data_IF_347908225940
#
_entry.id   IF_347908225940
#
_cell.length_a   1.000
_cell.length_b   1.000
_cell.length_c   1.000
_cell.angle_alpha   90.00
_cell.angle_beta   90.00
_cell.angle_gamma   90.00
#
_symmetry.space_group_name_H-M   'P 1'
#
loop_
_entity.id
_entity.type
_entity.pdbx_description
1 polymer ?
#
# COMPACT_ATOMS: atom_id res chain seq x y z
N UNK A 1 -3.85 23.06 -0.56
CA UNK A 1 -3.32 22.35 -1.65
C UNK A 1 -2.78 21.03 -1.37
N UNK A 2 -3.03 19.52 -1.66
CA UNK A 2 -2.24 18.45 -1.21
C UNK A 2 -1.60 17.78 -2.40
N UNK A 3 -0.53 17.49 -1.75
CA UNK A 3 0.52 16.37 -2.65
C UNK A 3 0.45 14.97 -2.73
N UNK A 4 0.21 14.28 -3.79
CA UNK A 4 0.18 13.03 -3.34
C UNK A 4 1.51 12.26 -4.48
N UNK A 5 2.40 11.40 -3.72
CA UNK A 5 3.42 10.99 -4.30
C UNK A 5 3.25 9.24 -4.36
N UNK A 6 3.32 9.64 -5.96
CA UNK A 6 2.61 7.79 -7.05
C UNK A 6 1.36 7.64 -6.78
N UNK A 7 0.63 7.20 -8.25
CA UNK A 7 -0.40 7.44 -9.29
C UNK A 7 -0.79 6.09 -9.56
N UNK A 8 -0.01 4.82 -8.43
CA UNK A 8 -0.30 4.00 -8.59
C UNK A 8 -1.56 3.18 -7.92
N UNK A 9 -1.71 1.89 -7.20
CA UNK A 9 -2.73 1.11 -6.82
C UNK A 9 -3.16 1.47 -5.44
N UNK A 10 -2.62 2.62 -4.37
CA UNK A 10 -3.06 3.21 -3.36
C UNK A 10 -3.48 4.66 -4.22
N UNK A 11 -2.58 5.83 -4.73
CA UNK A 11 -2.10 6.63 -4.82
C UNK A 11 -3.54 7.05 -6.07
N UNK A 12 -3.60 6.47 -6.76
CA UNK A 12 -5.01 6.65 -7.62
C UNK A 12 -6.27 6.91 -6.32
N UNK A 13 -6.80 5.89 -6.22
CA UNK A 13 -7.96 5.64 -5.20
C UNK A 13 -7.92 7.38 -3.83
N UNK A 14 -6.60 7.24 -3.87
CA UNK A 14 -6.22 8.40 -2.93
C UNK A 14 -6.75 9.87 -3.68
N UNK A 15 -6.50 9.62 -4.42
CA UNK A 15 -6.51 11.12 -5.53
C UNK A 15 -8.07 11.42 -5.83
N UNK A 16 -8.92 10.30 -5.95
CA UNK A 16 -10.08 9.81 -6.48
C UNK A 16 -11.01 10.28 -5.57
N UNK A 17 -10.61 10.30 -3.95
CA UNK A 17 -11.24 10.34 -2.92
C UNK A 17 -10.83 11.79 -2.54
N UNK A 18 -10.05 12.31 -2.62
CA UNK A 18 -9.23 13.62 -2.39
C UNK A 18 -10.35 14.50 -3.35
N UNK A 19 -10.31 14.41 -4.36
CA UNK A 19 -10.91 15.26 -5.56
C UNK A 19 -12.35 15.25 -5.23
N UNK A 20 -12.98 14.28 -4.96
CA UNK A 20 -14.23 14.14 -4.32
C UNK A 20 -14.57 14.95 -3.02
N UNK A 21 -13.69 15.12 -2.44
CA UNK A 21 -14.01 15.74 -1.14
C UNK A 21 -13.70 17.27 -1.28
N UNK A 22 -13.67 17.47 -2.72
CA UNK A 22 -13.41 19.09 -2.67
C UNK A 22 -11.95 20.03 -2.97
N UNK A 23 -10.74 18.66 -2.60
CA UNK A 23 -9.43 18.98 -2.46
C UNK A 23 -8.89 19.30 -4.00
N UNK A 24 -7.85 20.70 -3.34
CA UNK A 24 -6.89 20.52 -4.96
C UNK A 24 -5.98 19.78 -4.58
N UNK A 25 -5.68 18.89 -5.60
CA UNK A 25 -4.79 17.46 -5.56
C UNK A 25 -3.85 17.72 -6.96
N UNK A 26 -2.49 17.85 -6.58
CA UNK A 26 -1.03 17.79 -7.25
C UNK A 26 -0.63 16.24 -6.92
N UNK A 27 -0.83 15.21 -7.99
CA UNK A 27 -0.21 13.74 -8.08
C UNK A 27 1.30 13.88 -9.04
N UNK A 28 2.57 13.48 -7.62
CA UNK A 28 3.88 13.33 -8.41
C UNK A 28 3.72 12.14 -8.87
N UNK A 29 4.14 12.21 -10.46
CA UNK A 29 5.04 10.88 -10.49
C UNK A 29 6.02 10.97 -11.82
N UNK A 30 6.77 10.10 -11.94
CA UNK A 30 8.00 10.81 -12.91
C UNK A 30 7.62 10.70 -14.61
N UNK A 31 6.48 9.44 -14.66
CA UNK A 31 5.54 9.84 -15.92
C UNK A 31 4.28 10.14 -15.82
N UNK A 32 3.71 10.82 -16.87
CA UNK A 32 2.42 11.69 -17.35
C UNK A 32 1.56 10.85 -17.13
N UNK A 33 0.20 10.48 -16.26
CA UNK A 33 -0.79 9.71 -16.07
C UNK A 33 -1.98 10.23 -15.88
N UNK A 34 -3.21 9.16 -16.79
CA UNK A 34 -4.14 9.62 -16.52
C UNK A 34 -4.85 10.06 -14.96
N UNK A 35 -5.33 11.05 -14.85
CA UNK A 35 -5.83 11.45 -13.31
C UNK A 35 -7.01 12.04 -13.53
N UNK A 36 -8.18 12.20 -12.45
CA UNK A 36 -9.00 11.80 -12.15
C UNK A 36 -9.53 13.45 -12.73
N UNK A 37 -10.61 14.08 -13.10
CA UNK A 37 -11.04 15.86 -13.32
C UNK A 37 -10.79 16.39 -11.73
N UNK A 38 -10.05 17.46 -11.44
CA UNK A 38 -9.67 18.15 -10.49
C UNK A 38 -8.33 17.79 -10.11
N UNK A 39 -7.97 16.69 -10.51
CA UNK A 39 -6.57 16.46 -10.28
C UNK A 39 -5.15 17.10 -10.98
N UNK A 40 -4.08 17.58 -10.83
CA UNK A 40 -3.18 17.81 -11.73
C UNK A 40 -2.12 16.74 -11.52
N UNK A 41 -1.34 17.27 -12.65
CA UNK A 41 0.14 15.98 -12.64
C UNK A 41 0.79 16.80 -12.42
N UNK A 42 1.96 16.66 -12.02
CA UNK A 42 3.51 17.22 -11.95
C UNK A 42 4.50 16.16 -12.11
N UNK A 43 5.31 16.54 -12.67
CA UNK A 43 6.38 15.41 -12.91
C UNK A 43 7.86 15.90 -12.17
N UNK A 44 7.99 14.65 -11.32
CA UNK A 44 9.03 14.96 -10.59
C UNK A 44 9.39 13.37 -9.87
N UNK A 45 10.59 13.51 -9.63
CA UNK A 45 11.12 12.81 -8.69
C UNK A 45 11.57 12.14 -7.38
N UNK A 46 11.33 11.37 -6.51
CA UNK A 46 11.61 11.39 -5.08
C UNK A 46 13.06 11.30 -4.72
N UNK A 47 13.82 10.97 -5.91
CA UNK A 47 15.56 11.14 -5.75
C UNK A 47 16.24 12.16 -5.96
N UNK A 48 15.25 12.86 -7.00
CA UNK A 48 15.75 15.07 -6.46
C UNK A 48 15.09 15.96 -6.07
N UNK A 49 14.91 15.93 -4.75
CA UNK A 49 13.83 16.87 -3.57
C UNK A 49 13.96 18.14 -4.30
N UNK A 50 14.76 18.48 -4.79
CA UNK A 50 15.07 20.10 -5.32
C UNK A 50 14.00 20.50 -6.16
N UNK A 51 13.94 19.55 -7.29
CA UNK A 51 13.05 19.41 -8.37
C UNK A 51 11.86 18.79 -8.40
N UNK A 52 11.49 18.92 -6.72
CA UNK A 52 9.94 18.74 -6.55
C UNK A 52 9.41 20.18 -6.01
N UNK A 53 10.05 20.74 -6.05
CA UNK A 53 9.92 22.14 -5.37
C UNK A 53 8.81 22.55 -5.78
N UNK A 54 8.61 22.99 -7.39
CA UNK A 54 7.33 23.71 -8.03
C UNK A 54 6.37 22.55 -7.99
N UNK A 55 6.39 21.60 -7.54
CA UNK A 55 5.07 20.59 -7.03
C UNK A 55 4.64 20.90 -5.98
N UNK A 56 5.63 21.44 -5.01
CA UNK A 56 5.15 21.75 -3.69
C UNK A 56 4.58 22.94 -3.32
N UNK A 57 4.83 23.79 -4.40
CA UNK A 57 4.28 25.20 -4.25
C UNK A 57 2.71 25.36 -4.08
N UNK A 58 2.91 26.06 -2.68
CA UNK A 58 0.74 25.92 -2.11
C UNK A 58 0.61 24.79 -1.10
N UNK A 59 1.48 23.86 -1.44
CA UNK A 59 1.16 22.98 -0.50
C UNK A 59 1.40 22.58 0.88
N UNK A 60 0.11 22.57 1.91
CA UNK A 60 -0.07 22.63 3.04
C UNK A 60 0.04 20.74 3.62
N UNK A 61 -0.39 20.17 2.70
CA UNK A 61 -0.19 18.37 2.89
C UNK A 61 0.53 17.39 2.06
N UNK A 62 1.00 16.16 2.17
CA UNK A 62 1.52 15.61 1.89
C UNK A 62 1.68 14.05 1.73
N UNK A 63 0.40 13.06 1.18
CA UNK A 63 0.84 11.94 1.25
C UNK A 63 2.16 11.26 0.20
N UNK A 64 2.86 10.89 1.28
CA UNK A 64 4.21 10.48 1.29
C UNK A 64 4.42 8.76 0.98
N UNK A 65 5.05 8.18 0.03
CA UNK A 65 5.14 7.18 -0.04
C UNK A 65 7.04 6.88 -1.13
N UNK A 66 7.34 6.53 -0.36
CA UNK A 66 8.86 6.32 -0.12
C UNK A 66 9.40 4.74 -0.32
N UNK A 67 9.08 4.04 -1.66
CA UNK A 67 9.55 2.52 -1.67
C UNK A 67 10.85 1.93 -1.65
N UNK A 68 11.48 2.73 -2.12
CA UNK A 68 13.21 2.56 -2.47
C UNK A 68 14.16 3.08 -1.58
N UNK A 69 14.85 2.52 -0.61
CA UNK A 69 15.86 2.48 0.83
C UNK A 69 16.49 3.85 0.03
N UNK A 70 16.82 4.09 -1.52
CA UNK A 70 17.92 5.18 -1.78
C UNK A 70 17.52 6.06 -1.84
N UNK A 71 16.45 6.57 -1.63
CA UNK A 71 15.75 7.75 -1.50
C UNK A 71 16.04 8.63 -0.68
N UNK A 72 16.80 10.14 -0.73
CA UNK A 72 16.99 11.10 0.62
C UNK A 72 15.91 11.64 0.78
N UNK A 73 15.13 10.47 2.00
CA UNK A 73 13.98 10.96 2.73
C UNK A 73 13.55 12.10 3.25
N UNK A 74 14.95 12.26 4.26
CA UNK A 74 15.49 13.30 5.26
C UNK A 74 15.72 14.30 4.45
N UNK A 75 15.95 14.57 3.15
CA UNK A 75 15.84 15.99 2.05
C UNK A 75 14.85 16.25 1.74
N UNK A 76 13.67 15.31 1.48
CA UNK A 76 12.48 15.22 0.50
C UNK A 76 11.70 15.90 1.84
N UNK A 77 11.40 15.37 3.06
CA UNK A 77 10.81 16.08 4.16
C UNK A 77 11.16 17.58 4.15
N UNK A 78 12.34 18.16 4.64
CA UNK A 78 13.01 19.15 4.44
C UNK A 78 12.01 19.89 3.46
N UNK A 79 12.51 19.49 2.00
CA UNK A 79 12.41 20.32 1.21
C UNK A 79 10.97 20.67 0.74
N UNK A 80 9.83 19.56 1.13
CA UNK A 80 8.18 19.88 1.60
C UNK A 80 7.83 20.79 2.56
N UNK A 81 8.83 20.87 3.51
CA UNK A 81 8.51 21.85 5.04
C UNK A 81 9.19 23.17 4.47
N UNK A 82 9.88 23.74 3.62
CA UNK A 82 10.39 25.11 3.39
C UNK A 82 9.60 24.84 2.67
N UNK A 83 8.89 24.58 1.74
CA UNK A 83 7.68 24.87 0.66
C UNK A 83 6.42 24.78 1.27
N UNK A 84 5.94 24.63 2.06
CA UNK A 84 5.02 24.72 3.14
C UNK A 84 4.03 23.53 3.55
N UNK A 85 4.63 22.61 3.67
CA UNK A 85 3.94 21.33 3.66
C UNK A 85 3.91 21.13 5.17
N UNK A 86 2.96 21.14 5.93
CA UNK A 86 2.76 20.98 7.53
C UNK A 86 2.32 20.02 7.92
N UNK A 87 1.53 18.78 6.92
CA UNK A 87 1.07 17.63 7.55
C UNK A 87 1.69 16.56 6.31
N UNK A 88 2.09 15.63 6.65
CA UNK A 88 2.67 14.51 6.13
C UNK A 88 2.15 13.49 6.59
N UNK A 89 1.25 12.76 5.63
CA UNK A 89 0.72 11.04 5.83
C UNK A 89 1.76 10.26 4.91
N UNK A 90 2.47 9.39 5.80
CA UNK A 90 3.21 8.71 5.73
C UNK A 90 2.53 6.83 5.51
N UNK A 91 3.41 6.68 4.28
CA UNK A 91 2.73 5.30 3.96
C UNK A 91 4.25 4.43 4.21
N UNK A 92 4.02 3.62 5.36
CA UNK A 92 5.05 2.72 5.55
C UNK A 92 4.67 1.37 5.71
N UNK A 93 5.43 0.10 6.57
CA UNK A 93 4.63 -1.23 6.71
C UNK A 93 4.71 -1.44 7.79
N UNK A 94 3.99 -2.66 7.75
CA UNK A 94 3.37 -3.39 9.19
C UNK A 94 4.97 -3.69 9.76
N UNK A 95 6.04 -4.56 8.55
CA UNK A 95 7.70 -4.47 9.14
C UNK A 95 8.14 -3.77 9.82
N UNK A 96 8.09 -2.10 9.68
CA UNK A 96 8.32 -1.85 11.09
C UNK A 96 8.55 -2.29 12.25
N UNK A 97 7.59 -2.69 12.67
CA UNK A 97 7.53 -3.19 13.53
C UNK A 97 7.38 -4.60 14.30
N UNK A 98 6.45 -5.10 13.34
CA UNK A 98 6.64 -6.57 13.51
C UNK A 98 7.86 -7.70 13.62
N UNK A 99 8.79 -7.16 12.73
CA UNK A 99 9.88 -7.76 13.06
C UNK A 99 11.76 -7.16 12.97
N UNK A 100 10.83 -5.81 13.59
CA UNK A 100 12.09 -4.89 14.23
C UNK A 100 13.21 -4.87 13.78
N UNK A 101 13.28 -5.38 12.51
CA UNK A 101 15.09 -5.68 11.78
C UNK A 101 15.32 -4.50 10.95
N UNK A 102 14.16 -4.08 10.14
CA UNK A 102 14.34 -2.98 9.15
C UNK A 102 14.50 -1.54 9.41
N UNK A 103 15.75 -1.65 9.32
CA UNK A 103 16.44 0.19 9.59
C UNK A 103 15.85 1.32 8.34
N UNK A 104 15.87 0.66 7.80
CA UNK A 104 14.94 1.87 6.62
C UNK A 104 13.89 2.28 6.97
N UNK A 105 12.82 1.35 7.08
CA UNK A 105 11.25 1.69 7.95
C UNK A 105 11.46 2.44 8.79
N UNK A 106 12.49 2.44 9.84
CA UNK A 106 12.45 2.92 11.05
C UNK A 106 12.73 3.83 11.00
N UNK A 107 14.18 4.34 9.89
CA UNK A 107 14.66 5.51 9.56
C UNK A 107 13.53 6.63 9.03
N UNK A 108 12.96 5.93 7.77
CA UNK A 108 11.46 6.47 7.25
C UNK A 108 10.68 7.61 8.19
N UNK A 109 10.29 6.36 9.21
CA UNK A 109 9.26 6.93 10.32
C UNK A 109 9.91 7.85 10.82
N UNK A 110 10.90 7.98 11.61
CA UNK A 110 11.81 8.53 12.42
C UNK A 110 11.73 10.06 11.95
N UNK A 111 12.38 9.62 10.35
CA UNK A 111 12.62 11.53 9.91
C UNK A 111 11.10 11.83 9.26
N UNK A 112 10.06 11.38 9.27
CA UNK A 112 9.08 11.89 9.37
C UNK A 112 8.15 12.49 10.71
N UNK A 113 8.33 11.83 11.84
CA UNK A 113 7.43 12.09 12.90
C UNK A 113 8.22 12.79 13.97
N UNK A 114 10.37 13.29 13.41
CA UNK A 114 10.74 14.11 14.04
C UNK A 114 10.69 15.57 13.43
N UNK A 115 10.80 15.76 11.86
CA UNK A 115 11.08 16.39 11.18
C UNK A 115 9.44 17.28 10.76
N UNK A 116 8.03 16.69 10.66
CA UNK A 116 6.63 17.33 10.09
C UNK A 116 6.01 17.15 11.77
N UNK A 117 5.50 18.63 11.68
CA UNK A 117 4.72 19.56 12.75
C UNK A 117 3.64 18.28 13.02
N UNK A 118 2.69 17.94 12.04
CA UNK A 118 1.78 17.33 11.56
C UNK A 118 1.86 15.86 11.11
N UNK A 119 1.88 14.75 11.54
CA UNK A 119 1.96 13.13 10.93
C UNK A 119 1.42 12.44 11.07
N UNK A 120 1.05 11.17 10.06
CA UNK A 120 0.73 10.28 10.52
C UNK A 120 1.22 9.08 9.81
N UNK A 121 1.41 7.72 10.45
CA UNK A 121 1.80 6.97 10.10
C UNK A 121 1.06 5.60 9.57
N UNK A 122 0.98 5.36 8.38
CA UNK A 122 0.15 3.98 7.98
C UNK A 122 1.23 3.06 7.81
N UNK A 123 0.83 1.93 8.07
CA UNK A 123 1.86 0.35 8.47
C UNK A 123 0.67 -0.56 7.78
N UNK A 124 0.86 -0.67 6.58
CA UNK A 124 0.01 -1.83 6.06
C UNK A 124 0.38 -2.99 6.05
N UNK A 125 -0.24 -4.51 5.98
CA UNK A 125 0.36 -5.44 5.81
C UNK A 125 0.27 -5.96 4.60
N UNK A 126 0.00 -7.13 4.37
CA UNK A 126 -0.30 -7.80 2.50
C UNK A 126 -1.24 -6.99 2.37
N UNK A 127 -1.23 -6.66 0.41
CA UNK A 127 -2.50 -6.23 -0.37
C UNK A 127 -3.39 -7.48 -0.65
N UNK A 128 -4.66 -7.48 -1.11
CA UNK A 128 -5.47 -7.92 -1.43
C UNK A 128 -5.02 -7.99 -2.92
N UNK A 129 -4.81 -7.11 -3.59
CA UNK A 129 -4.44 -6.73 -5.05
C UNK A 129 -2.97 -7.55 -5.45
N UNK A 130 -2.30 -8.37 -4.16
CA UNK A 130 -1.36 -9.01 -4.54
C UNK A 130 -1.83 -10.43 -5.30
N UNK A 131 -3.41 -10.93 -5.42
CA UNK A 131 -4.01 -12.12 -5.99
C UNK A 131 -3.81 -11.19 -7.56
N UNK A 132 -3.72 -10.22 -7.62
CA UNK A 132 -3.82 -10.08 -9.28
C UNK A 132 -2.16 -10.92 -9.91
N UNK A 133 -0.98 -10.97 -9.16
CA UNK A 133 -0.09 -12.21 -9.81
C UNK A 133 -1.31 -13.51 -10.18
N UNK A 134 -2.12 -14.02 -10.03
CA UNK A 134 -2.55 -15.17 -10.30
C UNK A 134 -3.65 -15.11 -11.23
N UNK A 135 -3.41 -13.53 -11.63
CA UNK A 135 -5.08 -13.57 -12.73
C UNK A 135 -4.71 -14.58 -14.03
N UNK A 136 -3.16 -14.35 -14.47
CA UNK A 136 -2.83 -14.80 -16.04
C UNK A 136 -3.32 -16.45 -15.87
N UNK A 137 -2.75 -17.26 -14.81
CA UNK A 137 -3.00 -18.69 -14.80
C UNK A 137 -4.13 -18.96 -14.06
N UNK A 138 -5.04 -18.01 -13.72
CA UNK A 138 -6.62 -18.55 -13.27
C UNK A 138 -6.94 -18.28 -14.80
N UNK A 139 -6.98 -17.15 -15.56
CA UNK A 139 -7.30 -16.77 -17.30
C UNK A 139 -7.27 -18.41 -17.87
N UNK A 140 -6.00 -18.54 -18.15
CA UNK A 140 -5.52 -19.29 -18.64
C UNK A 140 -5.87 -21.09 -18.45
N UNK A 141 -5.34 -21.45 -16.97
CA UNK A 141 -5.72 -22.31 -16.65
C UNK A 141 -6.80 -22.81 -15.79
N UNK A 142 -7.22 -21.80 -14.74
CA UNK A 142 -8.46 -21.91 -13.79
C UNK A 142 -7.05 -22.34 -12.57
N UNK A 143 -6.15 -21.98 -13.00
CA UNK A 143 -5.34 -22.58 -11.55
C UNK A 143 -4.53 -21.50 -11.04
N UNK A 144 -4.73 -21.28 -9.41
CA UNK A 144 -3.80 -20.58 -8.56
C UNK A 144 -2.21 -21.45 -8.20
N UNK A 145 -1.12 -20.85 -8.48
CA UNK A 145 0.13 -21.02 -7.82
C UNK A 145 0.47 -20.45 -6.68
N UNK A 146 0.72 -21.04 -5.27
CA UNK A 146 1.36 -20.17 -4.28
C UNK A 146 1.86 -21.38 -3.43
N UNK A 147 2.81 -20.45 -2.75
CA UNK A 147 3.55 -21.34 -2.13
C UNK A 147 3.16 -21.33 -0.29
N UNK A 148 2.88 -22.10 0.54
CA UNK A 148 2.54 -21.86 2.21
C UNK A 148 1.11 -21.50 1.81
N UNK A 149 0.60 -22.40 1.01
CA UNK A 149 -1.20 -22.24 0.50
C UNK A 149 -2.19 -22.44 2.49
N UNK A 150 -1.61 -23.08 3.60
CA UNK A 150 -2.50 -22.99 5.07
C UNK A 150 -1.76 -21.63 5.64
N UNK A 151 -1.10 -20.97 5.45
CA UNK A 151 -0.65 -19.85 6.14
C UNK A 151 -1.40 -18.76 6.30
N UNK A 152 -2.17 -18.51 7.05
CA UNK A 152 -3.30 -17.27 6.95
C UNK A 152 -2.69 -15.75 7.31
N UNK A 153 -3.16 -14.58 6.09
CA UNK A 153 -2.51 -13.49 6.49
C UNK A 153 -4.05 -13.06 6.15
N UNK A 154 -3.93 -11.66 6.92
CA UNK A 154 -5.51 -10.71 7.26
C UNK A 154 -4.92 -9.78 5.63
N UNK A 155 -5.16 -9.71 4.15
CA UNK A 155 -5.48 -9.15 3.42
C UNK A 155 -5.85 -7.54 3.04
N UNK A 156 -5.17 -6.17 3.02
CA UNK A 156 -5.79 -5.31 3.55
C UNK A 156 -6.47 -4.80 1.52
N UNK A 157 -7.37 -4.32 1.67
CA UNK A 157 -7.72 -3.61 0.03
C UNK A 157 -7.08 -2.43 -0.13
N UNK A 158 -6.36 -1.99 -0.89
CA UNK A 158 -5.91 -0.83 -1.24
C UNK A 158 -6.62 0.19 -1.41
N UNK A 159 -7.65 0.17 -1.64
CA UNK A 159 -8.82 1.19 -1.31
C UNK A 159 -9.32 1.39 0.17
N UNK A 160 -9.26 0.77 0.87
CA UNK A 160 -8.86 0.89 2.62
C UNK A 160 -7.78 1.83 3.13
N UNK A 161 -6.45 1.83 2.51
CA UNK A 161 -5.17 2.59 2.14
C UNK A 161 -5.35 3.04 2.07
N UNK A 162 -6.22 3.67 0.85
CA UNK A 162 -6.02 5.24 -0.11
C UNK A 162 -7.35 5.87 1.21
N UNK A 163 -8.61 5.52 1.64
CA UNK A 163 -9.34 5.80 2.68
C UNK A 163 -9.05 6.47 3.67
N UNK A 164 -8.16 5.68 4.54
CA UNK A 164 -7.32 6.11 6.36
C UNK A 164 -6.29 7.17 5.46
N UNK A 165 -5.71 7.11 4.45
CA UNK A 165 -4.41 8.01 4.08
C UNK A 165 -5.41 9.39 4.10
N UNK A 166 -6.74 9.64 2.94
CA UNK A 166 -7.61 10.46 2.41
C UNK A 166 -8.17 11.28 4.08
N UNK A 167 -8.17 10.25 5.05
CA UNK A 167 -9.03 10.80 6.64
C UNK A 167 -8.05 11.17 7.49
N UNK A 168 -6.41 11.19 7.43
CA UNK A 168 -5.39 11.51 7.87
C UNK A 168 -5.22 12.71 7.42
N UNK A 169 -5.36 12.69 5.79
CA UNK A 169 -5.04 14.35 5.46
C UNK A 169 -5.71 15.38 5.51
N UNK A 170 -7.14 15.06 6.17
CA UNK A 170 -8.66 15.84 6.13
C UNK A 170 -8.60 15.86 7.40
N UNK A 171 -8.54 15.02 8.50
CA UNK A 171 -9.06 14.89 9.99
C UNK A 171 -8.18 15.09 10.79
N UNK A 172 -8.23 16.06 12.19
CA UNK A 172 -7.21 16.24 12.94
C UNK A 172 -6.93 15.24 13.89
N UNK A 173 -8.11 14.26 14.02
CA UNK A 173 -7.98 12.98 14.85
C UNK A 173 -6.88 12.40 14.90
N UNK A 174 -6.03 12.10 13.71
CA UNK A 174 -5.29 11.10 13.50
C UNK A 174 -3.84 11.87 13.01
N UNK A 175 -3.62 12.80 13.78
CA UNK A 175 -2.81 13.85 14.06
C UNK A 175 -1.85 12.74 15.08
N UNK A 176 -0.06 12.63 15.02
CA UNK A 176 0.62 12.14 15.58
C UNK A 176 0.16 10.25 16.01
N UNK A 177 -0.28 9.96 14.96
CA UNK A 177 -1.02 8.17 14.95
C UNK A 177 -0.13 7.49 14.33
N UNK A 178 0.05 6.27 14.57
CA UNK A 178 0.50 4.77 13.56
C UNK A 178 -0.87 4.28 13.64
N UNK A 179 -1.13 3.68 12.68
CA UNK A 179 -2.31 2.58 12.24
C UNK A 179 -1.03 1.27 11.65
N UNK A 180 -1.82 0.10 12.09
CA UNK A 180 -1.52 -1.07 11.54
C UNK A 180 -2.42 -1.15 10.70
N UNK A 181 -2.41 -1.42 9.00
CA UNK A 181 -4.18 -1.53 8.43
C UNK A 181 -3.84 -3.08 7.58
N UNK A 182 -4.74 -3.54 8.24
CA UNK A 182 -5.45 -5.20 7.76
C UNK A 182 -6.72 -5.49 7.40
N UNK A 183 -6.76 -6.25 6.50
CA UNK A 183 -8.06 -6.87 6.43
C UNK A 183 -8.77 -7.52 7.50
N UNK A 184 -10.04 -7.53 7.80
CA UNK A 184 -10.77 -8.06 8.99
C UNK A 184 -10.69 -9.29 9.11
N UNK A 185 -10.42 -9.60 7.94
CA UNK A 185 -9.63 -11.21 8.47
C UNK A 185 -8.96 -12.08 7.97
N UNK A 186 -7.82 -13.08 8.85
CA UNK A 186 -6.80 -13.59 8.18
C UNK A 186 -7.41 -14.97 7.46
N UNK A 187 -6.88 -14.96 5.86
CA UNK A 187 -7.31 -15.96 4.75
C UNK A 187 -6.03 -16.53 4.37
N UNK A 188 -5.95 -17.46 4.05
CA UNK A 188 -5.02 -18.58 3.85
C UNK A 188 -4.73 -18.19 1.90
N UNK A 189 -4.04 -18.58 1.09
CA UNK A 189 -3.98 -18.81 -0.12
C UNK A 189 -5.07 -19.84 -0.65
N UNK A 190 -5.12 -21.15 0.13
CA UNK A 190 -6.08 -21.42 -0.38
C UNK A 190 -7.44 -20.78 -0.23
N UNK A 191 -8.18 -20.27 0.86
CA UNK A 191 -9.23 -19.88 1.19
C UNK A 191 -9.44 -18.08 -0.20
N UNK A 192 -8.38 -17.34 -0.39
CA UNK A 192 -8.43 -16.57 -1.42
C UNK A 192 -8.43 -17.48 -3.02
N UNK A 193 -8.20 -18.07 -3.09
CA UNK A 193 -8.09 -19.21 -4.02
C UNK A 193 -9.69 -19.34 -4.34
N UNK A 194 -10.71 -20.16 -3.10
CA UNK A 194 -11.37 -20.16 -3.16
C UNK A 194 -12.84 -18.97 -3.63
N UNK A 195 -12.34 -17.73 -2.49
CA UNK A 195 -12.94 -16.55 -2.99
C UNK A 195 -13.30 -16.48 -4.75
N UNK A 196 -11.91 -16.22 -5.07
CA UNK A 196 -11.90 -15.99 -6.63
C UNK A 196 -12.99 -16.49 -7.38
N UNK A 197 -12.98 -18.66 -7.23
CA UNK A 197 -13.59 -19.17 -8.13
C UNK A 197 -15.42 -19.00 -7.58
N UNK A 198 -15.67 -18.76 -6.40
CA UNK A 198 -16.68 -18.07 -6.25
C UNK A 198 -17.35 -17.26 -6.71
N UNK A 199 -16.65 -16.18 -6.95
CA UNK A 199 -17.14 -14.82 -7.54
C UNK A 199 -17.00 -15.14 -9.19
N UNK A 200 -16.03 -15.84 -9.64
CA UNK A 200 -16.36 -16.23 -11.03
C UNK A 200 -17.21 -17.26 -11.18
N UNK A 201 -17.75 -18.12 -10.29
CA UNK A 201 -18.81 -19.10 -10.47
C UNK A 201 -18.57 -19.96 -11.26
N UNK A 202 -17.35 -20.66 -11.41
CA UNK A 202 -16.26 -21.57 -11.39
C UNK A 202 -14.96 -21.95 -10.57
N UNK A 203 -15.04 -23.15 -11.09
CA UNK A 203 -14.06 -24.06 -10.21
C UNK A 203 -12.47 -23.21 -10.72
N UNK A 204 -11.83 -23.35 -9.43
CA UNK A 204 -10.36 -22.59 -9.44
C UNK A 204 -9.51 -23.79 -8.49
N UNK A 205 -8.76 -24.43 -9.21
CA UNK A 205 -8.07 -25.25 -9.05
C UNK A 205 -6.24 -24.23 -7.96
N UNK A 206 -6.43 -24.65 -6.87
CA UNK A 206 -4.64 -24.60 -5.93
C UNK A 206 -3.87 -25.34 -6.20
N UNK A 207 -2.73 -25.25 -6.34
CA UNK A 207 -1.54 -25.64 -6.50
C UNK A 207 -0.24 -25.14 -6.04
N UNK A 208 -0.05 -25.85 -4.67
CA UNK A 208 0.66 -25.59 -3.63
C UNK A 208 2.11 -25.79 -4.71
N UNK A 209 3.20 -24.88 -4.46
CA UNK A 209 4.23 -24.02 -4.48
C UNK A 209 5.15 -24.94 -3.63
N UNK A 210 6.69 -24.82 -3.91
CA UNK A 210 7.80 -25.23 -3.32
C UNK A 210 8.09 -23.93 -2.58
N UNK A 211 9.09 -23.29 -1.57
CA UNK A 211 9.60 -22.13 -1.78
C UNK A 211 10.56 -21.78 -2.87
N UNK A 212 11.03 -22.83 -3.12
CA UNK A 212 12.08 -22.57 -4.55
C UNK A 212 11.75 -22.53 -5.45
N UNK A 213 10.28 -23.27 -5.64
CA UNK A 213 9.77 -22.72 -7.28
C UNK A 213 9.07 -21.51 -7.36
N UNK A 214 8.56 -20.75 -6.04
CA UNK A 214 8.16 -19.78 -5.82
C UNK A 214 9.48 -18.54 -6.17
N UNK A 215 10.24 -19.06 -5.23
CA UNK A 215 11.54 -17.57 -5.58
C UNK A 215 12.12 -18.00 -7.43
N UNK A 216 12.11 -19.07 -8.01
CA UNK A 216 12.53 -19.21 -9.32
C UNK A 216 11.56 -18.10 -9.91
N UNK A 217 10.52 -18.35 -9.96
CA UNK A 217 9.26 -17.10 -10.40
C UNK A 217 9.08 -15.95 -9.67
N UNK A 218 9.28 -15.55 -8.75
CA UNK A 218 9.66 -14.26 -8.16
C UNK A 218 10.75 -13.63 -8.75
N UNK A 219 11.77 -14.26 -9.09
CA UNK A 219 12.94 -13.85 -8.95
C UNK A 219 13.27 -12.83 -10.56
N UNK A 220 12.20 -13.67 -11.16
CA UNK A 220 12.41 -13.02 -12.46
C UNK A 220 11.57 -11.62 -12.46
N UNK A 221 11.00 -11.26 -11.61
CA UNK A 221 10.63 -9.64 -11.85
C UNK A 221 11.10 -8.69 -10.52
N UNK A 222 11.83 -9.25 -9.28
CA UNK A 222 11.84 -8.69 -7.95
C UNK A 222 13.76 -9.01 -7.93
N UNK A 223 14.26 -7.95 -7.68
CA UNK A 223 15.86 -8.41 -6.72
C UNK A 223 15.57 -10.05 -5.92
N UNK A 224 16.89 -10.86 -5.83
CA UNK A 224 16.54 -12.18 -4.81
C UNK A 224 16.64 -11.90 -3.78
N UNK A 225 16.94 -10.74 -3.18
CA UNK A 225 16.81 -10.56 -1.37
C UNK A 225 15.53 -10.19 -1.53
N UNK A 226 14.84 -9.78 -2.15
CA UNK A 226 13.46 -8.80 -1.78
C UNK A 226 12.68 -10.09 -1.73
N UNK A 227 12.35 -10.92 -2.84
CA UNK A 227 11.94 -12.02 -3.02
C UNK A 227 12.18 -12.72 -1.44
N UNK A 228 13.18 -13.28 -1.42
CA UNK A 228 13.35 -14.06 0.00
C UNK A 228 12.63 -13.15 1.58
N UNK A 229 13.14 -11.73 1.25
CA UNK A 229 12.50 -11.26 2.45
C UNK A 229 10.82 -11.88 2.52
N UNK A 230 10.22 -11.13 1.56
CA UNK A 230 8.75 -11.71 0.73
C UNK A 230 8.13 -12.88 1.45
N UNK A 231 9.24 -14.10 0.51
CA UNK A 231 8.84 -15.53 1.03
C UNK A 231 9.32 -15.95 2.48
N UNK A 232 9.92 -15.14 3.19
CA UNK A 232 9.87 -15.47 4.61
C UNK A 232 8.97 -14.53 5.44
N UNK A 233 8.32 -13.52 4.81
CA UNK A 233 7.06 -13.14 5.88
C UNK A 233 5.13 -13.87 5.19
N UNK A 234 6.17 -14.58 4.03
CA UNK A 234 4.76 -15.23 3.87
C UNK A 234 4.30 -16.79 4.03
N UNK A 235 6.03 -17.08 4.26
CA UNK A 235 6.23 -18.76 5.32
C UNK A 235 5.84 -18.68 6.42
N UNK A 236 6.38 -17.50 7.33
CA UNK A 236 6.82 -17.72 8.78
C UNK A 236 6.64 -16.66 8.92
N UNK A 237 4.91 -15.93 9.28
CA UNK A 237 4.65 -14.62 9.59
C UNK A 237 4.61 -14.65 11.33
N UNK A 238 5.30 -13.57 12.12
CA UNK A 238 4.73 -13.21 13.63
C UNK A 238 3.39 -13.21 13.68
N UNK A 239 2.82 -13.24 15.07
CA UNK A 239 1.74 -13.03 15.72
C UNK A 239 1.33 -11.57 15.05
N UNK A 240 1.72 -10.52 15.13
CA UNK A 240 1.47 -9.60 14.65
C UNK A 240 0.97 -9.41 13.76
N UNK A 241 1.58 -10.42 12.31
CA UNK A 241 1.16 -10.05 11.26
C UNK A 241 0.33 -10.94 10.62
N UNK A 242 -0.14 -12.43 11.20
CA UNK A 242 -1.37 -13.12 11.51
C UNK A 242 -2.58 -12.04 11.79
N UNK A 243 -2.81 -11.62 12.92
CA UNK A 243 -3.91 -10.60 13.60
C UNK A 243 -4.66 -9.72 12.92
N UNK A 244 -5.53 -9.34 12.49
CA UNK A 244 -6.50 -8.52 11.92
C UNK A 244 -6.04 -7.65 13.02
N UNK A 245 -5.69 -6.13 13.04
CA UNK A 245 -5.38 -5.03 13.86
C UNK A 245 -6.94 -4.09 13.70
N UNK A 246 -7.31 -3.41 15.27
CA UNK A 246 -8.93 -2.74 14.71
C UNK A 246 -8.08 -1.21 14.58
N UNK A 247 -7.15 -1.24 14.70
CA UNK A 247 -6.24 0.47 13.88
C UNK A 247 -7.12 0.39 12.50
N UNK A 248 -7.41 -0.67 11.89
CA UNK A 248 -7.98 -0.09 10.29
C UNK A 248 -9.02 0.93 10.53
N UNK A 249 -9.73 0.04 11.18
CA UNK A 249 -11.39 0.45 11.36
C UNK A 249 -11.95 1.68 12.48
N UNK A 250 -10.49 1.92 13.18
CA UNK A 250 -10.20 3.19 14.11
C UNK A 250 -10.05 3.74 12.44
N UNK A 251 -9.01 3.95 12.16
CA UNK A 251 -8.38 4.85 10.90
C UNK A 251 -9.68 5.08 9.45
N UNK A 252 -10.85 4.06 9.35
CA UNK A 252 -11.28 4.04 8.45
C UNK A 252 -12.94 5.06 8.86
N UNK A 253 -12.88 4.77 10.58
CA UNK A 253 -14.12 5.35 11.16
C UNK A 253 -15.35 3.59 10.44
N UNK A 254 -15.20 3.02 10.22
CA UNK A 254 -16.08 2.13 9.83
C UNK A 254 -15.01 0.82 9.58
N UNK A 255 -15.95 -0.62 9.72
CA UNK A 255 -15.57 -1.78 9.32
C UNK A 255 -14.37 -2.20 7.77
N UNK A 256 -13.69 -2.10 7.73
CA UNK A 256 -12.55 -2.13 6.45
C UNK A 256 -13.40 -3.68 5.39
N UNK A 257 -12.84 -3.09 4.33
CA UNK A 257 -13.60 -4.49 3.45
C UNK A 257 -13.60 -5.53 3.73
N UNK A 258 -13.75 -6.85 3.29
CA UNK A 258 -13.26 -7.87 3.06
C UNK A 258 -12.39 -8.51 1.84
N UNK A 259 -11.93 -9.68 2.10
CA UNK A 259 -10.86 -9.92 0.42
C UNK A 259 -11.99 -10.65 -0.65
N UNK A 260 -13.48 -10.91 0.09
CA UNK A 260 -14.46 -11.00 -1.04
C UNK A 260 -15.18 -9.79 -1.63
N UNK A 261 -15.18 -9.01 -0.49
CA UNK A 261 -15.71 -7.49 -1.36
C UNK A 261 -14.65 -7.22 -2.93
N UNK A 262 -13.43 -7.33 -2.50
CA UNK A 262 -11.91 -7.09 -3.53
C UNK A 262 -12.26 -7.46 -4.42
N UNK A 263 -12.51 -8.73 -4.34
CA UNK A 263 -12.38 -10.53 -5.50
C UNK A 263 -13.80 -9.18 -6.47
N UNK A 264 -14.46 -9.21 -5.55
CA UNK A 264 -16.00 -9.08 -6.40
C UNK A 264 -15.70 -7.63 -7.35
N UNK A 265 -14.96 -6.90 -6.88
CA UNK A 265 -14.85 -5.67 -8.14
C UNK A 265 -13.60 -5.66 -8.94
N UNK A 266 -12.76 -6.96 -8.39
CA UNK A 266 -11.69 -7.03 -9.50
C UNK A 266 -11.94 -8.58 -10.17
N UNK A 267 -12.91 -8.56 -10.02
CA UNK A 267 -13.62 -10.66 -10.62
C UNK A 267 -12.83 -10.45 -12.31
N UNK A 268 -13.48 -9.22 -12.97
CA UNK A 268 -12.79 -9.23 -14.84
C UNK A 268 -11.55 -9.13 -14.73
N UNK A 269 -10.96 -9.21 -13.61
CA UNK A 269 -8.87 -9.55 -13.91
C UNK A 269 -8.71 -11.24 -14.20
N UNK A 270 -9.63 -11.69 -13.89
CA UNK A 270 -9.88 -13.42 -13.77
C UNK A 270 -10.56 -14.05 -14.26
N UNK A 271 -10.89 -13.20 -15.24
CA UNK A 271 -12.10 -13.97 -16.38
C UNK A 271 -11.50 -14.40 -17.89
#
# INVERSE_FOLDING_TARGET
>A
MIVVTGTGNIGRPLIESLVAAGQEVTAVSRRPTTLPDGARHASGDLADPAGLAPALEGADRMFLMAPDPTLPVAELVRTARSAGVERIVLLSSQRATSRGDDPFLAGLERTVTTEAPEWTVLRPGGFASNALLWAESVRSARTVRAPFGDVPLPPIDPADIAAAAAAALLEDAHLGRHYTLNGPEALTPRAQTAAIAAALGEEVRFVEQSREEAFAELSQFWPPAVVDRTLDALGTPTEDERTPSPDTALALGRSPRTFDDWVARHVGAFS
#
